data_IF_414117678171
#
_entry.id   IF_414117678171
#
_cell.length_a   1.000
_cell.length_b   1.000
_cell.length_c   1.000
_cell.angle_alpha   90.00
_cell.angle_beta   90.00
_cell.angle_gamma   90.00
#
_symmetry.space_group_name_H-M   'P 1'
#
loop_
_entity.id
_entity.type
_entity.pdbx_description
1 polymer ?
#
# COMPACT_ATOMS: atom_id res chain seq x y z
N UNK A 1 -21.24 6.58 16.78
CA UNK A 1 -19.53 6.70 15.40
C UNK A 1 -19.77 6.72 14.50
N UNK A 2 -18.85 7.59 14.21
CA UNK A 2 -18.65 7.93 12.37
C UNK A 2 -17.79 6.90 11.87
N UNK A 3 -18.08 6.18 11.06
CA UNK A 3 -17.03 5.29 10.29
C UNK A 3 -16.70 5.61 9.43
N UNK A 4 -15.12 5.32 8.41
CA UNK A 4 -14.59 6.05 7.31
C UNK A 4 -15.18 5.32 6.69
N UNK A 5 -15.12 6.26 5.39
CA UNK A 5 -15.77 5.73 3.86
C UNK A 5 -14.69 4.83 3.39
N UNK A 6 -15.23 3.60 2.79
CA UNK A 6 -14.09 2.80 2.15
C UNK A 6 -13.90 2.59 1.02
N UNK A 7 -13.25 2.19 0.35
CA UNK A 7 -13.40 2.51 -1.26
C UNK A 7 -12.36 1.57 -1.56
N UNK A 8 -12.67 0.38 -2.19
CA UNK A 8 -12.19 -0.78 -3.03
C UNK A 8 -11.95 -0.82 -4.32
N UNK A 9 -10.15 -0.85 -4.40
CA UNK A 9 -10.13 -0.50 -5.44
C UNK A 9 -9.39 -1.88 -5.94
N UNK A 10 -9.41 -2.32 -7.09
CA UNK A 10 -8.72 -3.80 -7.62
C UNK A 10 -8.43 -3.65 -9.05
N UNK A 11 -7.38 -3.91 -9.59
CA UNK A 11 -7.28 -4.04 -11.08
C UNK A 11 -7.75 -5.74 -11.31
N UNK A 12 -8.16 -5.81 -12.55
CA UNK A 12 -9.03 -7.71 -12.43
C UNK A 12 -8.78 -7.46 -14.06
N UNK A 13 -8.48 -8.81 -14.59
CA UNK A 13 -8.62 -9.37 -15.50
C UNK A 13 -10.47 -9.37 -16.44
N UNK A 14 -10.46 -9.47 -17.29
CA UNK A 14 -11.83 -9.99 -18.66
C UNK A 14 -12.37 -10.91 -17.82
N UNK A 15 -12.24 -12.09 -16.85
CA UNK A 15 -12.42 -13.29 -16.45
C UNK A 15 -11.95 -13.12 -15.52
N UNK A 16 -12.47 -11.94 -14.69
CA UNK A 16 -12.52 -11.49 -13.38
C UNK A 16 -11.38 -11.91 -11.92
N UNK A 17 -10.06 -12.52 -13.05
CA UNK A 17 -8.54 -13.28 -12.03
C UNK A 17 -8.25 -11.79 -11.37
N UNK A 18 -7.75 -11.70 -10.35
CA UNK A 18 -6.87 -10.90 -9.53
C UNK A 18 -5.71 -11.18 -9.50
N UNK A 19 -4.82 -12.45 -10.29
CA UNK A 19 -3.77 -13.06 -10.53
C UNK A 19 -3.50 -13.44 -11.48
N UNK A 20 -2.29 -13.88 -11.61
CA UNK A 20 -1.65 -14.71 -12.73
C UNK A 20 -2.18 -13.76 -14.82
N UNK A 21 -1.89 -12.31 -14.56
CA UNK A 21 -2.25 -11.56 -15.90
C UNK A 21 -1.19 -10.85 -15.57
N UNK A 22 -0.51 -9.82 -16.54
CA UNK A 22 0.21 -8.57 -16.49
C UNK A 22 -1.06 -7.45 -16.31
N UNK A 23 -0.86 -6.45 -15.23
CA UNK A 23 -1.38 -5.47 -14.97
C UNK A 23 0.01 -4.34 -14.68
N UNK A 24 -0.56 -2.89 -15.30
CA UNK A 24 0.56 -1.86 -15.65
C UNK A 24 -0.08 -1.24 -13.81
N UNK A 25 1.04 -1.64 -13.00
CA UNK A 25 0.99 -1.20 -11.82
C UNK A 25 1.56 0.38 -11.06
N UNK A 26 2.11 0.64 -12.33
CA UNK A 26 2.00 2.20 -12.20
C UNK A 26 0.65 2.95 -12.52
N UNK A 27 0.27 2.62 -13.36
CA UNK A 27 -1.54 3.22 -13.84
C UNK A 27 -2.39 2.19 -12.68
N UNK A 28 -2.38 1.42 -11.93
CA UNK A 28 -2.99 0.62 -10.93
C UNK A 28 -3.03 2.35 -9.73
N UNK A 29 -1.95 2.51 -9.41
CA UNK A 29 -1.33 3.32 -8.32
C UNK A 29 -1.81 4.40 -8.31
N UNK A 30 -1.62 5.16 -10.23
CA UNK A 30 -2.14 5.90 -10.47
C UNK A 30 -3.48 6.67 -9.98
N UNK A 31 -4.22 5.64 -10.74
CA UNK A 31 -5.74 5.48 -10.49
C UNK A 31 -6.32 5.92 -8.99
N UNK A 32 -5.60 4.59 -8.07
CA UNK A 32 -5.50 4.77 -6.41
C UNK A 32 -5.34 5.85 -6.58
N UNK A 33 -4.30 6.66 -6.71
CA UNK A 33 -3.86 7.99 -5.61
C UNK A 33 -4.75 9.26 -6.14
N UNK A 34 -6.08 9.00 -7.13
CA UNK A 34 -6.88 9.99 -7.63
C UNK A 34 -8.46 10.44 -6.65
N UNK A 35 -8.51 8.66 -6.11
CA UNK A 35 -9.11 8.87 -4.90
C UNK A 35 -9.16 9.92 -3.51
N UNK A 36 -7.82 10.18 -3.76
CA UNK A 36 -7.77 10.94 -2.40
C UNK A 36 -7.91 10.61 -1.03
N UNK A 37 -7.83 9.39 -0.50
CA UNK A 37 -8.12 9.23 0.05
C UNK A 37 -7.14 9.11 1.44
N UNK A 38 -7.31 9.16 2.66
CA UNK A 38 -6.80 9.61 3.87
C UNK A 38 -5.87 8.36 4.16
N UNK A 39 -6.17 7.47 4.19
CA UNK A 39 -5.20 6.17 3.79
C UNK A 39 -5.62 5.26 3.47
N UNK A 40 -4.39 4.40 2.67
CA UNK A 40 -4.54 2.99 1.92
C UNK A 40 -4.29 1.98 2.95
N UNK A 41 -4.93 0.80 3.04
CA UNK A 41 -5.20 -0.22 3.64
C UNK A 41 -5.00 -1.60 2.57
N UNK A 42 -3.51 -2.23 2.82
CA UNK A 42 -2.91 -3.21 2.12
C UNK A 42 -2.57 -4.20 2.61
N UNK A 43 -2.61 -5.43 2.01
CA UNK A 43 -2.49 -6.98 2.48
C UNK A 43 -1.06 -7.12 2.82
N UNK A 44 -0.62 -6.99 3.99
CA UNK A 44 1.05 -7.60 4.99
C UNK A 44 1.96 -8.57 4.01
N UNK A 45 0.76 -9.11 2.77
CA UNK A 45 1.96 -10.46 1.90
C UNK A 45 1.70 -9.70 0.54
N UNK A 46 1.04 -8.75 0.04
CA UNK A 46 1.08 -7.84 -0.72
C UNK A 46 1.89 -6.41 -0.90
N UNK A 47 2.06 -6.00 0.29
CA UNK A 47 3.20 -5.11 0.61
C UNK A 47 4.46 -5.23 0.40
N UNK A 48 4.74 -6.92 0.72
CA UNK A 48 5.85 -7.45 1.03
C UNK A 48 6.69 -7.51 -0.24
N UNK A 49 5.80 -8.66 -1.25
CA UNK A 49 6.43 -8.97 -2.82
C UNK A 49 6.15 -7.61 -3.24
N UNK A 50 5.68 -6.50 -3.57
CA UNK A 50 5.98 -5.33 -3.66
C UNK A 50 7.27 -4.56 -3.38
N UNK A 51 7.81 -4.72 -2.45
CA UNK A 51 8.87 -4.49 -2.09
C UNK A 51 10.41 -5.52 -2.28
N UNK A 52 9.98 -6.38 -2.78
CA UNK A 52 10.38 -7.59 -2.95
C UNK A 52 10.78 -7.45 -4.52
N UNK A 53 9.70 -6.94 -5.45
CA UNK A 53 9.65 -6.60 -6.87
C UNK A 53 10.51 -5.50 -7.31
N UNK A 54 10.27 -4.27 -6.71
CA UNK A 54 10.51 -3.10 -6.94
C UNK A 54 11.39 -2.16 -6.21
N UNK A 55 12.01 -2.80 -5.05
CA UNK A 55 13.45 -2.37 -4.35
C UNK A 55 14.44 -3.25 -5.04
N UNK A 56 15.41 -2.65 -5.10
CA UNK A 56 16.96 -3.24 -4.95
C UNK A 56 17.12 -4.10 -4.07
N UNK A 57 17.05 -2.66 -2.94
CA UNK A 57 17.40 -3.79 -1.25
C UNK A 57 16.64 -3.59 -0.50
N UNK A 58 16.07 -4.56 0.20
CA UNK A 58 15.45 -3.92 1.22
C UNK A 58 16.15 -3.89 2.96
N UNK A 59 15.76 -3.02 3.40
CA UNK A 59 16.52 -2.45 4.51
C UNK A 59 16.37 -3.38 5.48
N UNK A 60 17.77 -3.96 6.44
CA UNK A 60 17.37 -4.79 7.63
C UNK A 60 16.99 -4.13 8.69
N UNK A 61 15.74 -4.80 9.11
CA UNK A 61 15.45 -4.22 10.39
C UNK A 61 15.78 -3.98 11.47
N UNK A 62 15.96 -3.09 12.22
CA UNK A 62 16.74 -3.13 13.70
C UNK A 62 16.01 -3.17 14.61
N UNK A 63 16.26 -2.78 15.94
CA UNK A 63 15.51 -3.08 17.22
C UNK A 63 14.71 -1.88 17.49
N UNK A 64 15.11 -0.81 17.03
CA UNK A 64 13.94 0.74 16.72
C UNK A 64 12.97 0.25 15.29
N UNK A 65 12.73 -0.52 14.39
CA UNK A 65 11.85 -0.84 13.75
C UNK A 65 10.84 -1.76 14.86
N UNK A 66 10.83 -2.47 15.81
CA UNK A 66 9.98 -3.21 16.92
C UNK A 66 9.30 -2.03 17.63
N UNK A 67 9.34 -1.11 17.83
CA UNK A 67 9.28 -0.19 18.40
C UNK A 67 8.03 0.62 17.63
N UNK A 68 6.83 0.29 18.68
CA UNK A 68 5.49 1.42 17.78
C UNK A 68 5.92 2.27 18.12
N UNK A 69 6.28 3.68 17.06
CA UNK A 69 5.87 4.96 16.86
C UNK A 69 5.32 5.72 17.87
N UNK A 70 5.07 7.02 18.91
CA UNK A 70 4.38 7.65 19.34
C UNK A 70 4.08 8.68 17.92
N UNK A 71 2.50 9.06 18.11
CA UNK A 71 2.17 10.25 17.34
C UNK A 71 2.70 11.28 17.87
N UNK A 72 3.02 11.98 16.89
CA UNK A 72 3.44 13.95 17.04
C UNK A 72 2.92 14.23 15.95
N UNK A 73 2.63 15.87 16.55
CA UNK A 73 1.50 16.32 15.60
C UNK A 73 3.06 17.54 14.53
N UNK A 74 4.24 17.44 14.90
CA UNK A 74 5.26 17.69 13.54
C UNK A 74 5.68 16.25 13.15
N UNK A 75 5.18 15.22 13.23
CA UNK A 75 5.72 13.99 12.02
C UNK A 75 5.49 14.42 10.49
N UNK A 76 6.97 14.31 10.21
CA UNK A 76 6.75 14.91 8.61
C UNK A 76 7.03 13.58 7.41
N UNK A 77 6.76 12.40 8.26
CA UNK A 77 6.54 11.10 7.50
C UNK A 77 5.90 11.32 6.72
N UNK A 78 5.64 10.73 5.42
CA UNK A 78 4.82 10.82 4.36
C UNK A 78 3.62 9.36 4.70
N UNK A 79 2.76 9.95 4.77
CA UNK A 79 1.44 9.07 4.96
C UNK A 79 1.10 8.02 3.24
#
# INVERSE_FOLDING_TARGET
>A
MKRPKIIMHNTVSIDSSIKNFDCDIGLHYEVAGRYQADATLIGSTTAKSGLEIYLEEIPLETESDLIKKEFNDDDKRPF
#
